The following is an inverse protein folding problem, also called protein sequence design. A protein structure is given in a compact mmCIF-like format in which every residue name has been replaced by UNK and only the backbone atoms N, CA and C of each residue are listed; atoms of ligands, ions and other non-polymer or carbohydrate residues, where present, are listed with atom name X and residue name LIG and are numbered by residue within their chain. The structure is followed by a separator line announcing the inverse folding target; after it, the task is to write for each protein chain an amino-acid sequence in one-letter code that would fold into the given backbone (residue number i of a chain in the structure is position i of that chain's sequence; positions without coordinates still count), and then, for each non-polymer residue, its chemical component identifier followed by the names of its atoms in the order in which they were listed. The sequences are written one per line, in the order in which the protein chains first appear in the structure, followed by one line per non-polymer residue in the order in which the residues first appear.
data_IF_162061309517
#
_entry.id   IF_162061309517
#
_cell.length_a   1.000
_cell.length_b   1.000
_cell.length_c   1.000
_cell.angle_alpha   90.00
_cell.angle_beta   90.00
_cell.angle_gamma   90.00
#
_symmetry.space_group_name_H-M   'P 1'
#
loop_
_entity.id
_entity.type
_entity.pdbx_description
1 polymer ?
#
# COMPACT_ATOMS: atom_id res chain seq x y z
N UNK A 1 2.40 19.89 -2.70
CA UNK A 1 4.34 19.97 -1.98
C UNK A 1 4.17 19.70 -0.86
N UNK A 2 5.19 18.44 -0.76
CA UNK A 2 5.74 17.97 0.78
C UNK A 2 6.15 19.47 1.38
N UNK A 3 5.69 19.17 2.75
CA UNK A 3 5.92 20.36 3.43
C UNK A 3 7.70 20.32 4.17
N UNK A 4 8.50 20.92 4.13
CA UNK A 4 10.08 20.93 4.31
C UNK A 4 10.50 20.19 6.06
N UNK A 5 9.21 20.57 6.73
CA UNK A 5 9.37 19.64 7.87
C UNK A 5 8.70 18.46 8.48
N UNK A 6 8.37 18.09 7.39
CA UNK A 6 7.40 17.07 7.75
C UNK A 6 8.16 15.61 8.37
N UNK A 7 9.41 15.54 7.70
CA UNK A 7 10.32 14.31 8.05
C UNK A 7 10.87 14.69 9.54
N UNK A 8 11.32 15.98 10.06
CA UNK A 8 11.63 16.19 11.21
C UNK A 8 10.45 16.33 12.42
N UNK A 9 8.90 16.52 12.30
CA UNK A 9 7.93 16.34 12.92
C UNK A 9 7.58 14.85 13.08
N UNK A 10 7.81 14.20 12.03
CA UNK A 10 7.39 12.57 11.95
C UNK A 10 8.55 11.82 13.28
N UNK A 11 9.56 12.09 12.67
CA UNK A 11 10.66 12.09 13.86
C UNK A 11 10.65 12.58 15.32
N UNK A 12 10.52 13.18 15.16
CA UNK A 12 10.06 13.78 16.86
C UNK A 12 8.69 13.48 17.57
N UNK A 13 8.06 13.26 16.34
CA UNK A 13 6.59 12.68 16.96
C UNK A 13 6.72 10.93 17.30
N UNK A 14 7.59 10.21 16.17
CA UNK A 14 7.75 8.92 16.78
C UNK A 14 8.49 8.62 18.26
N UNK A 15 9.59 9.59 18.32
CA UNK A 15 10.45 9.69 19.47
C UNK A 15 9.43 10.04 20.46
N UNK A 16 9.32 10.76 20.36
CA UNK A 16 8.03 11.15 22.26
C UNK A 16 7.51 10.26 22.17
N UNK A 17 6.52 9.37 21.17
CA UNK A 17 5.57 8.66 21.56
C UNK A 17 6.11 6.70 21.60
N UNK A 18 7.33 7.18 21.41
CA UNK A 18 8.15 5.64 21.80
C UNK A 18 7.69 5.05 20.77
N UNK A 19 7.20 4.96 19.06
CA UNK A 19 6.49 4.21 18.45
C UNK A 19 7.94 3.71 17.47
N UNK A 20 7.98 2.49 17.68
CA UNK A 20 8.98 2.07 16.05
C UNK A 20 8.39 2.55 14.53
N UNK A 21 9.25 3.05 14.73
CA UNK A 21 9.30 3.88 12.85
C UNK A 21 8.90 2.73 12.23
N UNK A 22 9.43 1.08 11.53
CA UNK A 22 8.23 0.21 10.93
C UNK A 22 7.05 0.23 11.11
N UNK A 23 6.41 0.45 11.98
CA UNK A 23 4.78 0.76 12.18
C UNK A 23 3.99 1.50 11.62
N UNK A 24 4.61 2.78 10.87
CA UNK A 24 4.12 3.71 9.83
C UNK A 24 4.50 3.53 8.78
N UNK A 25 3.82 3.91 7.69
CA UNK A 25 3.36 3.99 6.49
C UNK A 25 3.14 5.34 6.16
N UNK A 26 3.94 5.74 4.94
CA UNK A 26 3.50 7.27 4.60
C UNK A 26 3.29 6.74 3.20
N UNK A 27 1.39 7.60 2.81
CA UNK A 27 1.12 6.98 1.42
C UNK A 27 1.54 8.64 0.39
N UNK A 28 1.23 7.99 -0.40
CA UNK A 28 2.06 9.13 -1.68
C UNK A 28 0.83 8.58 -2.83
N UNK A 29 -0.13 9.48 -3.25
CA UNK A 29 -1.18 9.18 -4.58
C UNK A 29 -0.32 9.17 -5.42
N UNK A 30 -0.33 8.43 -6.34
CA UNK A 30 0.21 8.12 -7.91
C UNK A 30 -0.21 9.64 -8.28
N UNK A 31 -0.84 10.25 -8.41
CA UNK A 31 -1.26 12.11 -9.59
C UNK A 31 -0.30 12.45 -8.60
N UNK A 32 0.51 12.84 -6.81
CA UNK A 32 1.25 13.47 -6.39
C UNK A 32 2.71 13.46 -6.86
N UNK A 33 2.95 12.24 -7.41
CA UNK A 33 4.64 11.50 -7.57
C UNK A 33 5.04 12.29 -8.84
N UNK A 34 3.87 13.13 -9.88
CA UNK A 34 4.28 13.63 -11.18
C UNK A 34 4.65 15.00 -11.07
N UNK A 35 4.41 15.88 -9.99
CA UNK A 35 4.62 17.47 -9.86
C UNK A 35 6.11 17.78 -10.08
N UNK A 36 7.16 16.98 -9.08
CA UNK A 36 8.53 17.42 -9.50
C UNK A 36 9.26 16.42 -8.67
N UNK A 37 9.78 15.44 -9.38
CA UNK A 37 10.37 14.17 -8.94
C UNK A 37 11.62 14.34 -8.35
N UNK A 38 12.50 15.30 -8.55
CA UNK A 38 13.83 15.44 -7.24
C UNK A 38 13.65 15.97 -6.03
N UNK A 39 12.26 16.83 -6.01
CA UNK A 39 12.18 17.50 -4.87
C UNK A 39 11.45 16.30 -4.00
N UNK A 40 10.64 15.61 -4.63
CA UNK A 40 9.85 14.59 -4.12
C UNK A 40 11.34 13.34 -3.18
N UNK A 41 12.24 13.11 -4.30
CA UNK A 41 12.73 11.90 -4.06
C UNK A 41 13.64 12.29 -2.71
N UNK A 42 14.43 13.98 -2.55
CA UNK A 42 14.83 14.57 -1.48
C UNK A 42 14.46 14.52 -0.30
N UNK A 43 12.79 14.85 -0.34
CA UNK A 43 12.06 14.50 0.52
C UNK A 43 11.93 13.24 1.19
N UNK A 44 11.60 12.18 0.63
CA UNK A 44 11.01 10.71 0.60
C UNK A 44 12.71 10.24 1.21
N UNK A 45 13.62 10.62 0.82
CA UNK A 45 15.22 9.86 1.38
C UNK A 45 15.44 10.47 2.56
N UNK A 46 14.88 11.72 3.34
CA UNK A 46 14.80 12.12 4.22
C UNK A 46 13.75 11.21 5.89
N UNK A 47 12.63 11.08 4.90
CA UNK A 47 11.39 10.47 5.70
C UNK A 47 12.16 8.70 5.70
N UNK A 48 12.55 8.24 4.86
CA UNK A 48 13.11 6.60 5.23
C UNK A 48 13.74 6.79 5.86
N UNK A 49 15.02 7.11 5.81
CA UNK A 49 16.20 7.47 6.88
C UNK A 49 15.75 7.58 8.47
N UNK A 50 14.31 7.73 8.69
CA UNK A 50 13.72 7.36 9.78
C UNK A 50 13.17 5.75 10.48
N UNK A 51 12.92 5.19 8.61
CA UNK A 51 12.69 3.42 8.78
C UNK A 51 11.25 3.34 8.96
N UNK A 52 10.23 4.74 8.58
CA UNK A 52 9.11 4.61 8.17
C UNK A 52 8.66 3.91 6.37
N UNK A 53 8.09 3.38 6.18
CA UNK A 53 7.63 2.66 5.37
C UNK A 53 7.05 3.68 4.20
N UNK A 54 7.16 3.37 2.92
CA UNK A 54 6.88 4.13 2.22
C UNK A 54 5.70 3.27 0.74
N UNK A 55 4.50 3.73 0.55
CA UNK A 55 3.77 3.15 -0.36
C UNK A 55 3.56 4.28 -1.82
N UNK A 56 3.01 3.46 -2.41
CA UNK A 56 2.03 4.53 -3.73
C UNK A 56 0.61 3.79 -3.45
N UNK A 57 -0.31 4.76 -3.45
CA UNK A 57 -1.66 4.51 -3.02
C UNK A 57 -1.99 5.01 -4.92
N UNK A 58 -3.46 4.39 -4.73
CA UNK A 58 -3.86 4.22 -5.99
C UNK A 58 -3.72 4.09 -7.54
N UNK A 59 -2.45 3.56 -6.95
CA UNK A 59 -1.74 3.04 -8.58
C UNK A 59 -2.50 2.01 -9.34
N UNK A 60 -2.43 2.60 -11.01
CA UNK A 60 -3.16 2.35 -12.12
C UNK A 60 -4.47 3.39 -12.10
N UNK A 61 -4.38 4.32 -12.06
CA UNK A 61 -5.62 5.20 -11.93
C UNK A 61 -5.04 6.23 -12.95
N UNK A 62 -4.22 6.76 -12.14
CA UNK A 62 -3.42 7.47 -13.01
C UNK A 62 -2.41 7.72 -14.35
N UNK A 63 -1.21 8.25 -14.45
CA UNK A 63 -0.61 8.58 -15.64
C UNK A 63 0.87 8.20 -15.01
N UNK A 64 1.39 7.77 -14.08
CA UNK A 64 2.76 7.79 -13.77
C UNK A 64 3.94 6.94 -15.01
N UNK A 65 4.92 7.38 -14.98
CA UNK A 65 5.60 6.86 -15.38
C UNK A 65 6.40 5.80 -14.58
N UNK A 66 6.53 4.12 -15.18
CA UNK A 66 7.35 3.29 -14.55
C UNK A 66 8.56 3.89 -14.07
N UNK A 67 9.20 4.81 -14.88
CA UNK A 67 10.88 5.41 -14.09
C UNK A 67 10.42 5.91 -12.87
N UNK A 68 9.46 6.88 -12.68
CA UNK A 68 9.13 7.38 -11.30
C UNK A 68 9.18 6.60 -10.02
N UNK A 69 7.93 5.41 -10.79
CA UNK A 69 7.70 4.45 -9.41
C UNK A 69 9.95 3.71 -8.67
N UNK A 70 10.36 3.29 -9.93
CA UNK A 70 11.36 3.19 -10.30
C UNK A 70 12.70 3.78 -9.31
N UNK A 71 12.27 5.22 -9.15
CA UNK A 71 13.05 6.07 -8.63
C UNK A 71 13.07 6.49 -7.14
N UNK A 72 11.67 6.50 -7.11
CA UNK A 72 10.84 6.52 -6.00
C UNK A 72 11.30 5.64 -4.60
N UNK A 73 11.54 4.25 -5.14
CA UNK A 73 12.28 3.24 -4.34
C UNK A 73 10.81 2.69 -3.23
N UNK A 74 9.85 2.36 -3.31
CA UNK A 74 8.71 2.38 -2.63
C UNK A 74 9.15 1.11 -1.66
N UNK A 75 8.42 0.75 -0.81
CA UNK A 75 8.31 -0.39 -0.04
C UNK A 75 7.22 -1.28 -0.39
N UNK A 76 5.63 -0.45 -0.62
CA UNK A 76 4.62 -1.14 -1.26
C UNK A 76 3.99 -0.24 -2.34
N UNK A 77 3.32 -1.18 -3.08
CA UNK A 77 2.06 -0.58 -4.07
C UNK A 77 1.13 -1.36 -3.87
N UNK A 78 -0.22 0.06 -3.60
CA UNK A 78 -0.94 -0.40 -3.27
C UNK A 78 -2.43 0.06 -4.79
N UNK A 79 -2.88 -1.16 -5.22
CA UNK A 79 -3.90 -1.47 -6.03
C UNK A 79 -5.68 -0.79 -5.77
N UNK A 80 -5.65 -0.05 -6.50
CA UNK A 80 -6.55 1.04 -6.21
C UNK A 80 -7.89 -0.08 -6.83
N UNK A 81 -9.36 -0.04 -5.92
CA UNK A 81 -10.52 -0.91 -5.50
C UNK A 81 -10.93 -1.02 -7.18
N UNK A 82 -10.42 0.00 -8.00
CA UNK A 82 -11.42 -0.28 -8.80
C UNK A 82 -11.18 -1.19 -10.27
N UNK A 83 -9.77 -2.01 -9.77
CA UNK A 83 -9.78 -2.56 -10.67
C UNK A 83 -10.02 -4.17 -9.67
N UNK A 84 -10.06 -4.14 -8.52
CA UNK A 84 -10.45 -4.93 -7.14
C UNK A 84 -12.15 -5.47 -8.35
N UNK A 85 -13.02 -4.67 -7.89
CA UNK A 85 -14.58 -4.59 -7.61
C UNK A 85 -15.25 -5.58 -9.00
N UNK A 86 -14.42 -5.38 -10.22
CA UNK A 86 -14.87 -6.16 -11.06
C UNK A 86 -13.95 -7.36 -11.78
N UNK A 87 -12.86 -7.66 -11.25
CA UNK A 87 -11.73 -8.44 -11.40
C UNK A 87 -12.59 -10.30 -11.84
N UNK A 88 -13.94 -10.39 -10.96
CA UNK A 88 -13.76 -11.58 -11.32
C UNK A 88 -14.51 -11.84 -13.01
N UNK A 89 -14.79 -10.76 -13.43
CA UNK A 89 -15.50 -11.07 -14.64
C UNK A 89 -14.96 -9.50 -16.09
N UNK A 90 -13.50 -9.24 -15.71
CA UNK A 90 -12.90 -7.80 -16.33
C UNK A 90 -12.12 -8.34 -16.41
N UNK A 91 -11.45 -9.04 -17.85
CA UNK A 91 -9.92 -9.44 -17.95
C UNK A 91 -8.90 -8.33 -18.77
N UNK A 92 -9.48 -7.08 -18.38
CA UNK A 92 -8.48 -5.82 -18.60
C UNK A 92 -7.80 -5.53 -17.38
N UNK A 93 -9.10 -5.41 -16.22
CA UNK A 93 -8.19 -5.03 -15.36
C UNK A 93 -7.41 -6.32 -14.58
N UNK A 94 -7.63 -7.78 -14.78
CA UNK A 94 -6.88 -9.05 -14.32
C UNK A 94 -5.31 -8.64 -15.34
N UNK A 95 -5.48 -8.54 -16.40
CA UNK A 95 -4.12 -7.79 -16.98
C UNK A 95 -3.19 -6.83 -16.07
N UNK A 96 -4.10 -5.58 -15.76
CA UNK A 96 -3.52 -4.68 -14.89
C UNK A 96 -3.21 -5.12 -13.74
N UNK A 97 -3.69 -6.19 -12.79
CA UNK A 97 -2.88 -6.77 -11.81
C UNK A 97 -1.80 -7.39 -11.66
N UNK A 98 -2.17 -8.05 -12.66
CA UNK A 98 -0.92 -9.01 -13.03
C UNK A 98 0.40 -7.97 -14.00
N UNK A 99 0.25 -7.42 -14.32
CA UNK A 99 0.77 -6.18 -14.42
C UNK A 99 1.99 -5.54 -13.43
N UNK A 100 0.89 -5.08 -12.27
CA UNK A 100 1.25 -4.75 -11.34
C UNK A 100 2.10 -5.67 -10.31
N UNK A 101 1.21 -7.38 -10.38
CA UNK A 101 2.38 -8.30 -9.42
C UNK A 101 3.54 -8.05 -10.04
N UNK A 102 3.78 -8.04 -11.45
CA UNK A 102 5.37 -8.04 -12.01
C UNK A 102 6.04 -7.01 -11.82
N UNK A 103 5.36 -5.76 -11.57
CA UNK A 103 6.68 -4.77 -11.54
C UNK A 103 6.87 -4.85 -9.79
N UNK A 104 5.42 -5.04 -9.34
CA UNK A 104 6.18 -5.00 -7.38
C UNK A 104 7.48 -5.89 -6.95
N UNK A 105 7.22 -7.18 -7.76
CA UNK A 105 8.55 -8.05 -7.82
C UNK A 105 9.46 -7.91 -8.33
N UNK A 106 9.44 -7.04 -9.67
CA UNK A 106 10.96 -6.28 -10.25
C UNK A 106 11.62 -5.36 -9.65
N UNK A 107 10.88 -4.70 -8.83
CA UNK A 107 11.07 -3.10 -7.86
C UNK A 107 11.43 -3.87 -6.56
N UNK A 108 10.94 -5.36 -6.07
CA UNK A 108 11.46 -5.37 -5.19
C UNK A 108 10.64 -5.03 -3.67
N UNK A 109 9.14 -4.54 -4.23
CA UNK A 109 7.99 -4.10 -3.30
C UNK A 109 6.63 -4.82 -2.78
N UNK A 110 6.57 -5.18 -2.07
CA UNK A 110 5.02 -5.53 -1.64
C UNK A 110 4.01 -4.98 -2.76
N UNK A 111 3.18 -5.76 -3.15
CA UNK A 111 2.18 -5.20 -3.44
C UNK A 111 0.53 -5.41 -2.42
N UNK A 112 0.02 -4.65 -2.12
CA UNK A 112 -1.48 -4.61 -1.28
C UNK A 112 -2.99 -4.58 -2.42
N UNK A 113 -3.74 -5.42 -2.62
CA UNK A 113 -5.08 -4.98 -3.21
C UNK A 113 -6.16 -4.77 -2.25
N UNK A 114 -6.83 -3.39 -2.86
CA UNK A 114 -7.55 -2.90 -1.55
C UNK A 114 -9.19 -3.05 -2.20
N UNK A 115 -10.08 -2.78 -1.45
CA UNK A 115 -11.08 -2.93 -1.54
C UNK A 115 -11.75 -4.17 -2.11
N UNK A 116 -11.00 -5.13 -1.73
CA UNK A 116 -11.55 -6.82 -1.60
C UNK A 116 -12.78 -7.12 -0.70
N UNK A 117 -13.91 -7.29 -0.99
CA UNK A 117 -15.30 -7.73 -1.05
C UNK A 117 -15.97 -9.27 -0.65
N UNK A 118 -14.57 -10.24 -1.67
CA UNK A 118 -15.27 -11.40 -2.05
C UNK A 118 -14.13 -12.27 -1.83
N UNK A 119 -14.58 -14.04 -1.15
CA UNK A 119 -13.71 -14.60 -1.37
C UNK A 119 -13.30 -15.09 -2.79
N UNK A 120 -14.03 -15.00 -3.35
CA UNK A 120 -13.96 -15.20 -4.80
C UNK A 120 -12.44 -14.29 -5.81
N UNK A 121 -12.92 -13.10 -4.88
CA UNK A 121 -11.73 -11.94 -5.09
C UNK A 121 -10.17 -12.14 -4.98
N UNK A 122 -10.17 -12.63 -3.45
CA UNK A 122 -9.57 -12.61 -2.33
C UNK A 122 -8.08 -14.06 -3.37
N UNK A 123 -8.99 -15.06 -3.74
CA UNK A 123 -8.45 -16.12 -4.33
C UNK A 123 -7.95 -15.90 -5.73
N UNK A 124 -9.32 -15.35 -6.04
CA UNK A 124 -8.09 -14.84 -7.83
C UNK A 124 -6.92 -13.88 -7.53
N UNK A 125 -6.70 -13.24 -6.70
CA UNK A 125 -5.35 -12.20 -6.19
C UNK A 125 -4.82 -12.84 -5.68
N UNK A 126 -4.49 -14.07 -4.62
CA UNK A 126 -3.90 -14.59 -4.30
C UNK A 126 -3.07 -15.56 -5.67
N UNK A 127 -3.78 -16.59 -6.77
CA UNK A 127 -3.36 -17.12 -7.77
C UNK A 127 -2.61 -16.28 -8.56
N UNK A 128 -3.03 -15.07 -8.23
CA UNK A 128 -3.01 -14.43 -9.50
C UNK A 128 -0.75 -13.51 -8.98
N UNK A 129 -0.83 -14.05 -7.55
CA UNK A 129 0.53 -13.68 -6.89
C UNK A 129 0.19 -12.46 -5.77
N UNK A 130 -1.04 -11.85 -5.67
CA UNK A 130 -0.69 -11.06 -5.05
C UNK A 130 -0.88 -11.63 -3.34
N UNK A 131 -0.51 -11.13 -2.55
CA UNK A 131 0.36 -11.49 -1.11
C UNK A 131 -0.37 -11.12 -0.01
N UNK A 132 -0.89 -9.86 -0.27
CA UNK A 132 -1.33 -9.11 1.01
C UNK A 132 -2.64 -8.23 0.28
N UNK A 133 -4.23 -8.15 0.78
CA UNK A 133 -5.04 -7.60 0.73
C UNK A 133 -5.68 -6.63 1.86
N UNK A 134 -6.82 -5.94 1.50
CA UNK A 134 -7.41 -5.16 2.43
C UNK A 134 -8.86 -5.00 1.90
N UNK A 135 -9.61 -4.81 2.85
CA UNK A 135 -11.12 -4.62 2.04
C UNK A 135 -12.54 -5.41 3.06
N UNK A 136 -13.65 -4.81 2.95
CA UNK A 136 -14.50 -5.00 3.65
C UNK A 136 -14.49 -6.86 3.90
N UNK A 137 -14.20 -7.63 2.81
CA UNK A 137 -13.80 -9.29 3.32
C UNK A 137 -13.76 -9.34 4.54
N UNK A 138 -12.66 -8.59 4.98
CA UNK A 138 -11.47 -9.01 6.21
C UNK A 138 -12.27 -8.47 7.32
N UNK A 139 -12.89 -6.71 7.42
CA UNK A 139 -13.25 -6.51 8.14
C UNK A 139 -13.45 -4.61 7.84
N UNK A 140 -14.83 -4.38 8.36
CA UNK A 140 -15.25 -2.69 7.99
C UNK A 140 -14.23 -1.39 9.31
N UNK A 141 -14.16 -0.44 8.94
CA UNK A 141 -13.43 0.31 9.75
C UNK A 141 -14.33 0.04 10.78
N UNK A 142 -13.60 0.79 11.75
CA UNK A 142 -13.92 -0.10 13.43
C UNK A 142 -12.94 0.85 14.21
N UNK A 143 -13.51 1.59 15.58
CA UNK A 143 -12.74 1.91 16.43
C UNK A 143 -11.54 0.97 17.43
N UNK A 144 -10.73 1.65 17.68
CA UNK A 144 -9.57 1.07 18.17
C UNK A 144 -9.81 0.23 19.45
N UNK A 145 -10.53 0.21 20.16
CA UNK A 145 -11.57 -0.80 21.18
C UNK A 145 -11.52 -2.18 20.45
N UNK A 146 -12.32 -1.72 19.20
CA UNK A 146 -13.05 -2.82 18.51
C UNK A 146 -12.27 -3.91 17.99
N UNK A 147 -10.85 -3.04 17.33
CA UNK A 147 -9.80 -3.39 16.58
C UNK A 147 -9.23 -4.50 16.85
N UNK A 148 -9.14 -4.18 18.55
CA UNK A 148 -8.13 -4.57 19.46
C UNK A 148 -8.62 -6.37 19.64
N UNK A 149 -10.14 -6.03 20.15
CA UNK A 149 -10.91 -7.62 20.41
C UNK A 149 -10.75 -8.25 19.20
N UNK A 150 -10.82 -7.50 17.91
CA UNK A 150 -10.91 -8.36 17.03
C UNK A 150 -9.95 -9.01 17.03
N UNK A 151 -8.44 -8.47 17.11
CA UNK A 151 -7.06 -9.24 16.96
C UNK A 151 -6.83 -10.38 18.04
N UNK A 152 -7.56 -9.99 19.16
CA UNK A 152 -7.21 -11.02 20.40
C UNK A 152 -8.22 -11.94 20.19
N UNK A 153 -9.18 -12.39 19.29
CA UNK A 153 -10.34 -13.00 19.40
C UNK A 153 -9.66 -13.83 18.14
N UNK A 154 -9.00 -13.40 16.96
CA UNK A 154 -9.01 -14.18 15.78
C UNK A 154 -7.25 -14.46 15.87
N UNK A 155 -7.01 -15.41 17.06
CA UNK A 155 -5.93 -15.93 16.50
C UNK A 155 -6.40 -17.66 16.41
N UNK A 156 -5.92 -17.67 14.88
CA UNK A 156 -5.22 -17.71 13.75
C UNK A 156 -5.60 -17.53 12.74
N UNK A 157 -6.91 -17.70 12.24
CA UNK A 157 -7.62 -17.88 11.36
C UNK A 157 -7.74 -16.97 9.95
N UNK A 158 -6.50 -16.18 10.13
CA UNK A 158 -5.74 -15.70 8.67
C UNK A 158 -4.59 -16.02 8.11
N UNK A 159 -3.97 -17.02 8.85
CA UNK A 159 -2.94 -18.17 8.05
C UNK A 159 -3.83 -18.94 7.30
N UNK A 160 -4.90 -18.92 7.11
CA UNK A 160 -5.30 -19.87 5.91
C UNK A 160 -6.24 -19.25 4.72
N UNK A 161 -6.45 -17.86 4.69
CA UNK A 161 -6.84 -17.59 3.71
C UNK A 161 -5.98 -17.08 2.34
N UNK A 162 -4.65 -16.72 2.74
CA UNK A 162 -3.81 -16.52 1.46
C UNK A 162 -2.46 -17.94 1.78
#
# INVERSE_FOLDING_TARGET
MLDPGLADFIGETLQRHEIPPQFIEIELTENETCINIDYIQSALAQIRKLGVSLAIDDFGTGMSSLAYLSALRVNVLKIDRTFICDLTTNKGHRAIIAAAVTLSQSFGCDMVAEGVETQEQARMLYDMGCRAAQGFLFARPMPAEAFHDLLTQQQPQFSNAF
#
